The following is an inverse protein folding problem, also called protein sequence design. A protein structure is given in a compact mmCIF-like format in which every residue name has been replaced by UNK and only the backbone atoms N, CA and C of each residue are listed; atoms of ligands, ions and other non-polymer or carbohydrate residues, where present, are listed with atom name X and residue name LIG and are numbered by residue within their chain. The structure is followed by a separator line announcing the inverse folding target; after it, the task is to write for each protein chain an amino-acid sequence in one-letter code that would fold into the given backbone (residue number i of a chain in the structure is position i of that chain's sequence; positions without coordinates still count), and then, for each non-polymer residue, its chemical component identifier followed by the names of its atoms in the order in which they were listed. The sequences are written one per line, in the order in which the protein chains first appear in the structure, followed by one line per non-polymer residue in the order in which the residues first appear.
data_IF_097023661560
#
_entry.id   IF_097023661560
#
_cell.length_a   1.000
_cell.length_b   1.000
_cell.length_c   1.000
_cell.angle_alpha   90.00
_cell.angle_beta   90.00
_cell.angle_gamma   90.00
#
_symmetry.space_group_name_H-M   'P 1'
#
loop_
_entity.id
_entity.type
_entity.pdbx_description
1 polymer ?
#
# COMPACT_ATOMS: atom_id res chain seq x y z
N UNK A 1 -6.11 -34.23 2.93
CA UNK A 1 -7.17 -32.86 2.80
C UNK A 1 -6.96 -32.95 0.96
N UNK A 2 -7.86 -32.46 0.91
CA UNK A 2 -8.35 -32.36 -0.73
C UNK A 2 -7.62 -30.78 -0.72
N UNK A 3 -6.37 -31.09 -1.19
CA UNK A 3 -5.87 -30.12 -1.98
C UNK A 3 -6.89 -29.08 -3.28
N UNK A 4 -7.53 -27.75 -2.67
CA UNK A 4 -8.34 -27.30 -3.84
C UNK A 4 -7.52 -25.98 -3.90
N UNK A 5 -6.84 -26.50 -5.02
CA UNK A 5 -6.01 -25.22 -5.63
C UNK A 5 -7.44 -24.87 -7.36
N UNK A 6 -8.31 -24.27 -6.70
CA UNK A 6 -9.03 -23.42 -7.41
C UNK A 6 -8.59 -22.28 -7.30
N UNK A 7 -7.87 -22.10 -8.45
CA UNK A 7 -7.27 -20.99 -9.15
C UNK A 7 -8.50 -19.68 -9.41
N UNK A 8 -8.69 -19.09 -8.32
CA UNK A 8 -9.25 -17.77 -8.69
C UNK A 8 -8.79 -16.64 -9.14
N UNK A 9 -9.22 -17.06 -10.37
CA UNK A 9 -8.97 -15.88 -11.65
C UNK A 9 -9.61 -14.84 -11.30
N UNK A 10 -9.18 -13.72 -10.67
CA UNK A 10 -9.71 -12.61 -10.54
C UNK A 10 -10.09 -11.93 -11.74
N UNK A 11 -11.48 -11.85 -11.63
CA UNK A 11 -11.98 -10.82 -12.71
C UNK A 11 -11.40 -9.27 -13.03
N UNK A 12 -11.32 -9.16 -14.01
CA UNK A 12 -10.50 -7.67 -14.89
C UNK A 12 -11.55 -6.69 -15.10
N UNK A 13 -11.26 -5.40 -14.72
CA UNK A 13 -12.20 -4.36 -15.28
C UNK A 13 -11.02 -3.63 -15.89
N UNK A 14 -11.85 -2.91 -16.98
CA UNK A 14 -11.22 -1.22 -17.78
C UNK A 14 -12.06 -0.37 -17.27
N UNK A 15 -11.82 0.80 -17.88
CA UNK A 15 -12.99 2.00 -17.80
C UNK A 15 -14.46 1.29 -18.44
N UNK A 16 -14.36 0.83 -19.37
CA UNK A 16 -15.99 0.83 -19.90
C UNK A 16 -16.26 -0.18 -19.55
N UNK A 17 -15.74 -1.91 -18.87
CA UNK A 17 -16.06 -2.37 -18.35
C UNK A 17 -17.06 -2.08 -17.00
N UNK A 18 -16.52 -1.16 -16.03
CA UNK A 18 -17.24 -0.26 -15.00
C UNK A 18 -18.12 0.24 -15.18
N UNK A 19 -18.27 1.43 -16.69
CA UNK A 19 -19.36 1.91 -16.89
C UNK A 19 -20.40 1.00 -17.20
N UNK A 20 -19.67 -0.23 -18.03
CA UNK A 20 -21.35 -1.04 -18.43
C UNK A 20 -21.62 -1.69 -17.14
N UNK A 21 -21.09 -1.86 -16.15
CA UNK A 21 -21.84 -3.06 -15.10
C UNK A 21 -20.96 -2.51 -13.95
N UNK A 22 -20.69 -1.45 -13.33
CA UNK A 22 -20.58 -1.37 -12.15
C UNK A 22 -20.77 -1.58 -10.59
N UNK A 23 -21.81 -2.56 -11.07
CA UNK A 23 -22.61 -3.28 -9.64
C UNK A 23 -21.85 -4.84 -9.57
N UNK A 24 -21.83 -5.13 -10.89
CA UNK A 24 -20.90 -6.62 -10.85
C UNK A 24 -19.38 -6.07 -10.51
N UNK A 25 -18.59 -5.20 -10.60
CA UNK A 25 -17.69 -4.66 -10.30
C UNK A 25 -17.49 -4.55 -8.31
N UNK A 26 -18.29 -3.81 -8.15
CA UNK A 26 -18.62 -3.82 -6.57
C UNK A 26 -18.68 -5.32 -6.25
N UNK A 27 -19.73 -5.76 -6.68
CA UNK A 27 -20.30 -7.34 -6.31
C UNK A 27 -18.60 -8.52 -5.98
N UNK A 28 -17.89 -8.00 -7.07
CA UNK A 28 -16.63 -9.07 -7.26
C UNK A 28 -15.64 -8.16 -6.11
N UNK A 29 -15.73 -6.89 -6.16
CA UNK A 29 -14.62 -6.01 -4.85
C UNK A 29 -15.61 -6.79 -3.23
N UNK A 30 -16.63 -6.47 -3.58
CA UNK A 30 -17.01 -7.13 -1.49
C UNK A 30 -17.08 -8.34 -1.33
N UNK A 31 -17.11 -9.59 -2.41
CA UNK A 31 -17.02 -10.78 -2.45
C UNK A 31 -15.65 -11.32 -2.24
N UNK A 32 -14.78 -11.03 -2.77
CA UNK A 32 -13.07 -10.95 -3.10
C UNK A 32 -12.53 -10.64 -1.84
N UNK A 33 -12.75 -9.28 -1.78
CA UNK A 33 -11.80 -8.00 -1.03
C UNK A 33 -11.13 -7.49 -1.82
N UNK A 34 -10.74 -8.00 -3.55
CA UNK A 34 -9.88 -7.04 -4.51
C UNK A 34 -10.44 -7.46 -5.90
N UNK A 35 -10.08 -6.67 -6.28
CA UNK A 35 -10.36 -6.43 -7.69
C UNK A 35 -9.04 -5.92 -8.74
N UNK A 36 -9.12 -6.40 -10.03
CA UNK A 36 -8.05 -5.56 -10.92
C UNK A 36 -8.42 -4.94 -11.49
N UNK A 37 -7.94 -3.38 -11.57
CA UNK A 37 -8.02 -2.52 -12.84
C UNK A 37 -7.25 -2.35 -13.87
N UNK A 38 -7.74 -3.20 -14.61
CA UNK A 38 -6.95 -3.36 -16.26
C UNK A 38 -6.80 -1.86 -16.69
N UNK A 39 -5.40 -1.91 -16.80
CA UNK A 39 -5.25 -0.50 -17.83
C UNK A 39 -5.36 0.59 -17.15
N UNK A 40 -5.53 0.97 -16.08
CA UNK A 40 -5.65 2.07 -15.06
C UNK A 40 -4.95 2.99 -15.17
N UNK A 41 -3.60 2.73 -15.90
CA UNK A 41 -3.05 3.82 -16.70
C UNK A 41 -2.38 3.60 -18.23
N UNK A 42 -2.11 3.83 -19.10
CA UNK A 42 -1.35 3.55 -20.25
C UNK A 42 -0.08 3.84 -20.31
N UNK A 43 0.80 3.41 -21.56
CA UNK A 43 2.11 3.36 -21.70
C UNK A 43 2.83 4.84 -21.44
N UNK A 44 2.04 5.80 -21.99
CA UNK A 44 2.48 7.37 -21.94
C UNK A 44 2.58 7.74 -20.63
N UNK A 45 1.03 7.04 -19.69
CA UNK A 45 1.07 7.99 -18.41
C UNK A 45 1.95 7.00 -17.69
N UNK A 46 2.33 5.79 -17.69
CA UNK A 46 3.42 5.25 -17.21
C UNK A 46 4.86 5.24 -17.23
N UNK A 47 5.20 5.97 -18.45
CA UNK A 47 6.96 6.34 -18.93
C UNK A 47 6.80 7.69 -18.03
N UNK A 48 5.61 8.70 -18.10
CA UNK A 48 5.63 10.13 -17.24
C UNK A 48 5.88 9.27 -15.86
N UNK A 49 5.22 8.91 -15.30
CA UNK A 49 5.22 8.41 -14.07
C UNK A 49 6.42 8.09 -13.33
N UNK A 50 7.24 7.19 -14.39
CA UNK A 50 8.60 6.70 -13.93
C UNK A 50 9.65 7.76 -14.13
N UNK A 51 9.66 8.56 -14.64
CA UNK A 51 10.26 9.45 -15.00
C UNK A 51 10.46 10.54 -13.37
N UNK A 52 8.51 10.81 -13.52
CA UNK A 52 8.25 11.75 -12.01
C UNK A 52 8.82 10.80 -11.31
N UNK A 53 9.18 9.62 -10.39
CA UNK A 53 9.44 8.48 -9.72
C UNK A 53 11.14 9.00 -9.32
N UNK A 54 11.28 8.97 -10.21
CA UNK A 54 13.07 9.69 -10.79
C UNK A 54 13.52 10.76 -9.87
N UNK A 55 12.61 11.76 -10.32
CA UNK A 55 12.12 13.75 -9.67
C UNK A 55 11.81 13.51 -8.41
N UNK A 56 11.07 12.67 -7.83
CA UNK A 56 10.81 12.82 -6.40
C UNK A 56 12.02 12.05 -6.12
N UNK A 57 12.24 10.89 -6.48
CA UNK A 57 13.75 10.37 -5.52
C UNK A 57 14.57 11.49 -5.40
N UNK A 58 15.22 11.77 -6.73
CA UNK A 58 15.95 13.36 -6.32
C UNK A 58 15.54 14.16 -5.44
N UNK A 59 14.86 14.70 -5.56
CA UNK A 59 13.84 15.79 -4.55
C UNK A 59 14.31 15.57 -2.96
N UNK A 60 13.82 13.84 -2.75
CA UNK A 60 13.42 13.20 -1.35
C UNK A 60 15.37 13.04 -0.87
N UNK A 61 16.51 12.84 -1.58
CA UNK A 61 17.69 12.78 -1.38
C UNK A 61 18.43 14.05 -1.11
N UNK A 62 17.58 14.91 -1.85
CA UNK A 62 17.95 16.54 -1.87
C UNK A 62 17.85 17.13 -0.63
N UNK A 63 16.18 16.95 0.16
CA UNK A 63 15.64 16.93 0.68
C UNK A 63 16.29 16.62 2.48
N UNK A 64 16.84 15.75 2.32
CA UNK A 64 17.24 14.37 3.40
C UNK A 64 18.50 15.40 3.64
N UNK A 65 19.41 15.95 2.78
CA UNK A 65 20.64 16.67 2.63
C UNK A 65 21.11 17.97 3.39
N UNK A 66 19.98 18.63 3.00
CA UNK A 66 19.28 20.09 2.99
C UNK A 66 18.74 20.15 4.35
N UNK A 67 17.55 19.79 4.88
CA UNK A 67 16.56 19.72 5.78
C UNK A 67 17.42 19.06 6.78
N UNK A 68 17.70 17.70 6.61
CA UNK A 68 17.58 16.47 7.51
C UNK A 68 19.06 16.20 8.02
N UNK A 69 20.24 16.93 7.96
CA UNK A 69 21.89 16.22 8.16
C UNK A 69 22.06 15.17 8.16
N UNK A 70 21.78 15.05 6.75
CA UNK A 70 21.38 13.06 6.21
C UNK A 70 21.05 12.20 7.36
N UNK A 71 19.93 12.45 8.00
CA UNK A 71 19.59 11.66 8.29
C UNK A 71 18.95 10.01 7.60
N UNK A 72 19.23 9.04 8.35
CA UNK A 72 19.07 7.56 7.86
C UNK A 72 17.93 7.29 8.62
N UNK A 73 16.18 7.09 8.43
CA UNK A 73 15.68 6.44 8.89
C UNK A 73 15.64 4.69 7.57
N UNK A 74 15.98 3.86 8.76
CA UNK A 74 15.32 2.71 8.46
C UNK A 74 14.14 2.01 8.53
N UNK A 75 13.73 1.43 7.61
CA UNK A 75 12.03 1.11 7.36
C UNK A 75 11.99 -0.48 7.58
N UNK A 76 11.93 -0.96 8.68
CA UNK A 76 11.61 -3.05 8.97
C UNK A 76 10.27 -3.02 8.58
N UNK A 77 9.62 -4.20 7.91
CA UNK A 77 8.24 -5.00 8.89
C UNK A 77 8.02 -5.19 9.93
N UNK A 78 7.22 -4.92 10.97
CA UNK A 78 7.88 -5.13 12.17
C UNK A 78 6.62 -6.41 12.48
N UNK A 79 6.80 -7.45 13.40
CA UNK A 79 6.12 -8.50 13.97
C UNK A 79 4.86 -7.82 15.14
N UNK A 80 3.70 -8.15 14.71
CA UNK A 80 2.73 -7.54 15.77
C UNK A 80 3.10 -8.35 16.98
N UNK A 81 3.41 -9.35 16.89
CA UNK A 81 3.94 -11.30 17.90
C UNK A 81 5.02 -10.61 18.54
N UNK A 82 5.69 -10.35 18.11
CA UNK A 82 7.60 -9.97 18.37
C UNK A 82 7.55 -8.22 18.53
N UNK A 83 7.21 -7.71 20.01
CA UNK A 83 7.84 -6.83 20.38
C UNK A 83 9.16 -6.88 20.73
N UNK A 84 10.22 -5.97 19.73
CA UNK A 84 11.10 -5.87 19.68
C UNK A 84 11.56 -4.72 20.56
N UNK A 85 11.92 -4.81 21.34
CA UNK A 85 12.50 -3.36 22.64
C UNK A 85 13.55 -3.02 21.88
N UNK A 86 13.38 -1.97 20.45
CA UNK A 86 13.42 -1.22 20.38
C UNK A 86 13.54 -0.04 20.88
N UNK A 87 14.55 0.94 21.56
CA UNK A 87 14.30 2.26 22.38
C UNK A 87 13.84 3.29 21.21
N UNK A 88 13.86 2.84 20.34
CA UNK A 88 13.27 3.98 19.28
C UNK A 88 12.28 3.49 18.31
N UNK A 89 11.20 3.87 18.04
CA UNK A 89 10.32 3.85 16.79
C UNK A 89 10.27 4.52 15.60
N UNK A 90 10.61 4.19 14.57
CA UNK A 90 11.03 4.93 13.65
C UNK A 90 9.76 5.61 13.16
N UNK A 91 8.45 5.32 13.78
CA UNK A 91 7.52 6.06 12.79
C UNK A 91 7.39 7.10 14.09
N UNK A 92 7.55 7.52 14.99
CA UNK A 92 7.74 8.69 15.93
C UNK A 92 8.72 9.90 15.52
N UNK A 93 9.67 8.99 14.61
CA UNK A 93 10.78 10.13 14.56
C UNK A 93 10.32 11.44 13.75
N UNK A 94 10.44 12.50 13.57
CA UNK A 94 10.59 13.85 13.26
C UNK A 94 10.73 13.46 11.51
N UNK A 95 11.79 13.17 10.80
CA UNK A 95 11.74 12.89 10.00
C UNK A 95 10.39 12.04 9.10
N UNK A 96 10.36 10.87 9.96
CA UNK A 96 8.76 9.94 9.15
C UNK A 96 7.67 10.60 10.08
N UNK A 97 7.59 11.43 10.54
CA UNK A 97 6.64 12.13 10.52
C UNK A 97 5.90 13.36 9.28
N UNK A 98 7.39 14.16 8.78
CA UNK A 98 6.91 15.17 8.08
C UNK A 98 7.19 14.46 6.70
N UNK A 99 6.92 13.47 6.83
CA UNK A 99 6.83 12.36 5.05
C UNK A 99 5.43 12.76 5.27
N UNK A 100 4.16 13.06 5.70
CA UNK A 100 2.53 13.27 5.69
C UNK A 100 2.67 14.08 4.54
N UNK A 101 3.20 14.70 4.27
CA UNK A 101 2.93 16.28 3.20
C UNK A 101 4.25 16.33 2.14
N UNK A 102 5.01 15.06 1.73
CA UNK A 102 6.29 15.40 1.30
C UNK A 102 6.70 13.81 0.55
N UNK A 103 7.33 13.71 -0.36
CA UNK A 103 7.94 12.62 -0.65
C UNK A 103 9.29 12.16 0.09
N UNK A 104 9.47 11.51 1.31
CA UNK A 104 11.22 11.15 1.87
C UNK A 104 11.31 9.05 1.59
N UNK A 105 12.69 9.30 1.78
CA UNK A 105 12.60 8.23 1.46
C UNK A 105 13.53 7.42 2.66
N UNK A 106 12.68 5.95 2.43
CA UNK A 106 13.52 5.30 3.55
C UNK A 106 14.03 4.19 3.47
N UNK A 107 15.34 3.62 4.18
CA UNK A 107 16.18 2.58 3.95
C UNK A 107 15.82 1.23 4.38
N UNK A 108 16.67 -0.07 4.35
CA UNK A 108 16.99 -0.79 4.85
C UNK A 108 18.62 -1.50 4.96
N UNK A 109 18.71 -1.93 6.05
CA UNK A 109 20.27 -2.32 5.80
C UNK A 109 20.35 -3.91 5.87
N UNK A 110 20.75 -4.53 4.61
CA UNK A 110 20.90 -5.98 4.67
C UNK A 110 22.00 -6.37 4.19
N UNK A 111 22.91 -6.91 5.38
CA UNK A 111 24.07 -7.48 5.15
C UNK A 111 25.37 -6.40 5.04
N UNK A 112 25.15 -5.06 5.69
CA UNK A 112 25.66 -3.82 5.55
C UNK A 112 25.39 -3.08 4.25
N UNK A 113 24.43 -3.87 3.54
CA UNK A 113 24.36 -2.60 2.08
C UNK A 113 22.87 -1.80 2.56
N UNK A 114 22.93 -0.60 2.44
CA UNK A 114 21.87 0.22 2.52
C UNK A 114 21.27 0.02 1.24
N UNK A 115 20.11 -0.55 1.08
CA UNK A 115 18.64 -0.21 -0.36
C UNK A 115 17.26 0.38 0.24
N UNK A 116 17.46 1.62 -0.63
CA UNK A 116 15.84 2.19 -0.92
C UNK A 116 14.83 0.91 -0.44
N UNK A 117 13.96 1.39 0.75
CA UNK A 117 12.91 0.32 0.82
C UNK A 117 12.08 0.89 0.23
N UNK A 118 11.26 2.31 0.36
CA UNK A 118 10.07 2.96 -0.06
C UNK A 118 10.25 4.55 -0.49
N UNK A 119 9.76 5.02 -1.03
CA UNK A 119 9.75 6.85 -0.96
C UNK A 119 7.91 6.92 -0.74
N UNK A 120 7.70 7.76 0.39
CA UNK A 120 6.73 7.93 1.31
C UNK A 120 6.19 9.10 1.77
N UNK A 121 5.73 9.51 2.26
CA UNK A 121 4.14 9.14 2.05
C UNK A 121 3.38 10.49 1.48
N UNK A 122 3.57 11.30 1.44
CA UNK A 122 3.00 13.02 0.54
C UNK A 122 3.04 13.04 -0.55
N UNK A 123 3.86 12.21 -1.42
CA UNK A 123 4.05 12.27 -2.72
C UNK A 123 3.12 13.02 -3.78
N UNK A 124 1.77 12.40 -3.26
CA UNK A 124 0.65 12.66 -4.20
C UNK A 124 -0.09 13.94 -3.71
N UNK A 125 0.59 15.03 -2.43
CA UNK A 125 0.16 16.29 -2.21
C UNK A 125 1.11 17.31 -3.17
N UNK A 126 2.36 16.51 -3.72
CA UNK A 126 2.87 18.10 -4.28
C UNK A 126 2.50 18.04 -6.03
N UNK A 127 2.43 19.78 -6.21
CA UNK A 127 1.60 19.98 -7.60
C UNK A 127 2.62 19.81 -8.34
N UNK A 128 4.18 19.95 -8.36
CA UNK A 128 5.11 19.63 -9.12
C UNK A 128 4.87 17.95 -9.51
N UNK A 129 4.63 16.93 -8.98
CA UNK A 129 4.20 15.84 -9.66
C UNK A 129 3.22 15.51 -10.34
N UNK A 130 2.89 16.19 -11.54
CA UNK A 130 1.50 16.39 -12.41
C UNK A 130 1.18 14.76 -12.35
N UNK A 131 1.36 14.13 -12.94
CA UNK A 131 1.35 12.14 -13.56
C UNK A 131 0.85 12.30 -11.95
N UNK A 132 1.65 11.79 -10.62
CA UNK A 132 1.31 11.81 -9.47
C UNK A 132 -0.46 11.98 -9.11
N UNK A 133 -0.38 13.07 -9.47
CA UNK A 133 -1.87 13.86 -9.07
C UNK A 133 -2.95 13.62 -10.43
N UNK A 134 -2.56 13.67 -11.47
CA UNK A 134 -3.43 12.99 -12.13
C UNK A 134 -4.02 11.79 -11.99
N UNK A 135 -3.11 10.66 -11.68
CA UNK A 135 -3.43 9.30 -11.53
C UNK A 135 -4.29 9.20 -9.95
N UNK A 136 -4.14 10.32 -9.04
CA UNK A 136 -4.73 10.15 -7.98
C UNK A 136 -6.40 11.00 -7.84
N UNK A 137 -6.06 12.14 -8.50
CA UNK A 137 -7.51 13.03 -8.48
C UNK A 137 -8.11 13.39 -9.65
N UNK A 138 -7.37 12.42 -11.15
CA UNK A 138 -8.14 12.85 -12.30
C UNK A 138 -8.52 11.70 -12.66
N UNK A 139 -7.95 10.12 -12.42
CA UNK A 139 -8.04 9.02 -13.08
C UNK A 139 -10.24 8.56 -13.07
N UNK A 140 -10.95 8.34 -14.04
CA UNK A 140 -11.70 8.27 -13.90
C UNK A 140 -12.53 6.66 -13.10
N UNK A 141 -11.68 5.66 -13.82
CA UNK A 141 -11.72 4.09 -13.10
C UNK A 141 -12.16 3.90 -11.72
N UNK A 142 -11.05 5.20 -10.86
CA UNK A 142 -10.87 5.15 -9.50
C UNK A 142 -12.05 6.08 -8.65
N UNK A 143 -12.31 7.31 -9.53
CA UNK A 143 -13.62 7.78 -8.76
C UNK A 143 -14.92 6.61 -9.33
N UNK A 144 -14.97 6.07 -10.47
CA UNK A 144 -16.22 5.26 -10.40
C UNK A 144 -16.08 3.94 -9.29
N UNK A 145 -15.29 3.47 -9.27
CA UNK A 145 -15.15 2.79 -8.51
C UNK A 145 -15.17 2.67 -7.28
N UNK A 146 -15.06 3.78 -6.13
CA UNK A 146 -15.22 4.55 -5.04
C UNK A 146 -16.33 4.58 -4.94
N UNK A 147 -17.14 6.03 -5.64
CA UNK A 147 -18.19 6.13 -5.86
C UNK A 147 -19.08 4.92 -5.46
N UNK A 148 -18.80 3.69 -6.57
CA UNK A 148 -19.61 2.67 -6.65
C UNK A 148 -19.90 1.90 -5.42
N UNK A 149 -18.01 1.64 -4.58
CA UNK A 149 -18.67 1.18 -3.16
C UNK A 149 -19.17 2.02 -2.27
N UNK A 150 -19.98 2.84 -2.09
CA UNK A 150 -20.37 4.35 -1.74
C UNK A 150 -19.59 5.73 -0.87
N UNK A 151 -18.02 4.86 -1.47
CA UNK A 151 -17.87 6.72 -0.38
C UNK A 151 -18.67 7.77 -1.26
N UNK A 152 -18.35 9.28 -0.46
CA UNK A 152 -18.72 10.44 -0.67
C UNK A 152 -17.49 11.42 -0.35
N UNK A 153 -16.93 11.19 0.80
CA UNK A 153 -16.19 12.03 0.95
C UNK A 153 -14.21 11.56 1.10
N UNK A 154 -13.68 11.04 -0.03
CA UNK A 154 -12.64 10.56 -0.02
C UNK A 154 -11.25 11.26 -0.26
N UNK A 155 -10.37 11.21 0.98
CA UNK A 155 -9.00 12.38 0.81
C UNK A 155 -8.30 10.43 0.16
N UNK A 156 -7.00 10.96 -0.82
CA UNK A 156 -5.60 9.73 -0.55
C UNK A 156 -5.13 9.79 0.77
N UNK A 157 -4.98 9.17 1.47
CA UNK A 157 -4.30 9.37 2.82
C UNK A 157 -2.65 8.80 2.83
N UNK A 158 -2.53 8.18 1.60
CA UNK A 158 -0.73 7.97 1.57
C UNK A 158 -0.54 8.05 0.08
N UNK A 159 0.51 8.07 -0.09
CA UNK A 159 1.30 7.43 -1.30
C UNK A 159 2.88 6.75 -1.26
N UNK A 160 2.84 5.39 -1.59
CA UNK A 160 4.10 4.47 -0.95
C UNK A 160 4.77 4.02 -2.57
N UNK A 161 6.14 4.41 -3.13
CA UNK A 161 6.69 3.87 -4.14
C UNK A 161 7.46 2.72 -3.39
N UNK A 162 7.18 1.51 -4.14
CA UNK A 162 7.68 0.29 -3.56
C UNK A 162 8.93 0.04 -4.47
N UNK A 163 10.18 0.21 -4.59
CA UNK A 163 11.15 -0.29 -5.84
C UNK A 163 11.13 -1.93 -6.14
N UNK A 164 10.89 -2.98 -4.82
CA UNK A 164 11.18 -3.91 -4.72
C UNK A 164 12.38 -4.43 -5.67
N UNK A 165 13.81 -4.37 -5.11
CA UNK A 165 14.81 -4.80 -6.33
C UNK A 165 15.10 -6.39 -6.64
N UNK A 166 15.51 -6.76 -7.63
CA UNK A 166 16.52 -8.08 -7.73
C UNK A 166 17.32 -8.78 -6.75
N UNK A 167 17.53 -10.03 -7.11
CA UNK A 167 18.86 -10.64 -6.48
C UNK A 167 18.60 -10.59 -5.04
N UNK A 168 17.46 -10.55 -4.48
CA UNK A 168 17.54 -10.35 -2.73
C UNK A 168 17.29 -9.24 -2.44
N UNK A 169 17.71 -8.23 -3.08
CA UNK A 169 17.86 -6.88 -2.32
C UNK A 169 16.29 -6.02 -1.80
N UNK A 170 16.00 -6.27 -0.49
CA UNK A 170 14.66 -6.05 -0.03
C UNK A 170 14.30 -7.18 0.77
N UNK A 171 13.44 -6.39 1.74
CA UNK A 171 12.85 -7.33 2.76
C UNK A 171 11.43 -7.85 2.11
N UNK A 172 11.23 -8.91 2.71
CA UNK A 172 9.61 -9.41 2.72
C UNK A 172 8.25 -8.69 3.15
N UNK A 173 7.63 -8.47 2.93
CA UNK A 173 6.08 -7.94 3.53
C UNK A 173 5.11 -8.92 3.87
N UNK A 174 5.33 -9.30 4.91
CA UNK A 174 4.20 -9.75 6.22
C UNK A 174 2.75 -10.21 5.64
N UNK A 175 2.12 -11.04 6.21
CA UNK A 175 0.66 -11.34 5.73
C UNK A 175 -0.06 -9.99 6.85
N UNK A 176 -0.59 -9.47 6.53
CA UNK A 176 -1.26 -8.24 7.09
C UNK A 176 -2.41 -7.56 6.77
N UNK A 177 -2.89 -6.64 7.26
CA UNK A 177 -4.43 -5.88 6.85
C UNK A 177 -3.70 -4.74 6.96
N UNK A 178 -4.00 -3.81 5.95
CA UNK A 178 -3.71 -2.21 5.84
C UNK A 178 -4.31 -1.55 6.97
N UNK A 179 -5.67 -1.87 7.29
CA UNK A 179 -6.91 -1.16 8.77
C UNK A 179 -5.66 -1.37 10.17
N UNK A 180 -4.60 -2.35 10.12
CA UNK A 180 -3.56 -2.15 11.24
C UNK A 180 -2.91 -1.06 11.20
N UNK A 181 -2.67 -0.23 10.27
CA UNK A 181 -2.22 1.13 10.01
C UNK A 181 -2.71 2.26 10.15
N UNK A 182 -4.01 2.28 9.34
CA UNK A 182 -4.50 3.15 9.40
C UNK A 182 -6.21 3.29 9.83
N UNK A 183 -6.14 2.98 11.44
CA UNK A 183 -7.40 2.48 11.63
C UNK A 183 -9.06 3.48 11.81
N UNK A 184 -10.02 2.52 11.34
CA UNK A 184 -11.16 3.75 11.15
C UNK A 184 -12.37 2.93 11.50
N UNK A 185 -13.12 3.56 11.79
CA UNK A 185 -14.64 3.13 12.52
C UNK A 185 -15.48 3.86 12.11
N UNK A 186 -16.49 3.56 11.14
CA UNK A 186 -16.56 1.90 10.20
C UNK A 186 -15.13 1.90 9.77
N UNK A 187 -15.34 0.58 9.46
CA UNK A 187 -13.69 0.52 8.34
C UNK A 187 -13.86 1.03 7.38
N UNK A 188 -13.02 1.62 6.41
CA UNK A 188 -12.97 2.27 5.26
C UNK A 188 -11.40 2.95 4.65
N UNK A 189 -10.47 1.60 4.81
CA UNK A 189 -8.94 1.62 4.20
C UNK A 189 -9.25 1.12 2.73
N UNK A 190 -9.03 1.43 2.09
CA UNK A 190 -8.99 0.92 0.32
C UNK A 190 -7.55 1.33 -0.01
N UNK A 191 -6.49 0.26 -0.49
CA UNK A 191 -5.07 0.12 -1.35
C UNK A 191 -5.52 0.35 -2.68
N UNK A 192 -5.27 1.01 -3.57
CA UNK A 192 -4.70 1.08 -5.15
C UNK A 192 -3.34 0.63 -5.36
N UNK A 193 -2.99 -0.82 -5.83
CA UNK A 193 -1.42 -0.82 -5.81
C UNK A 193 -1.32 -0.68 -7.25
N UNK A 194 -0.65 0.01 -8.07
CA UNK A 194 -0.21 0.14 -9.13
C UNK A 194 0.97 -0.13 -9.97
N UNK A 195 0.64 -1.41 -10.61
CA UNK A 195 1.84 -2.42 -11.18
C UNK A 195 2.68 -1.32 -12.29
N UNK A 196 4.23 -0.71 -11.89
CA UNK A 196 4.97 -0.06 -12.60
C UNK A 196 5.86 -0.74 -13.91
N UNK A 197 5.73 -2.17 -13.23
CA UNK A 197 6.73 -2.94 -13.47
C UNK A 197 5.83 -4.11 -14.05
N UNK A 198 6.01 -5.45 -14.55
CA UNK A 198 4.87 -6.24 -15.19
C UNK A 198 5.23 -7.00 -13.25
N UNK A 199 4.35 -7.75 -12.97
CA UNK A 199 4.47 -8.07 -11.23
C UNK A 199 4.08 -9.90 -11.60
N UNK A 200 4.63 -10.62 -11.65
CA UNK A 200 4.55 -12.69 -11.45
C UNK A 200 5.07 -12.78 -10.25
N UNK A 201 4.81 -14.27 -10.15
CA UNK A 201 5.42 -14.90 -9.33
C UNK A 201 6.92 -14.91 -9.60
N UNK A 202 7.78 -15.29 -10.43
CA UNK A 202 9.03 -15.41 -10.79
C UNK A 202 9.46 -13.80 -10.33
N UNK A 203 9.34 -12.46 -9.71
CA UNK A 203 9.54 -10.95 -9.41
C UNK A 203 8.77 -10.75 -7.92
N UNK A 204 8.00 -11.28 -7.69
CA UNK A 204 7.62 -11.28 -6.21
C UNK A 204 6.26 -10.51 -6.24
N UNK A 205 5.23 -10.97 -7.23
CA UNK A 205 4.31 -10.08 -7.02
C UNK A 205 3.54 -10.30 -5.93
N UNK A 206 2.24 -9.52 -5.25
CA UNK A 206 1.71 -9.98 -4.10
C UNK A 206 1.04 -11.07 -4.13
N UNK A 207 0.54 -11.69 -2.94
CA UNK A 207 -0.40 -12.81 -2.88
C UNK A 207 -1.13 -12.17 -1.72
N UNK A 208 -2.82 -12.74 -1.67
CA UNK A 208 -3.63 -12.52 -0.92
C UNK A 208 -4.51 -13.67 -0.69
N UNK A 209 -5.21 -13.57 0.23
CA UNK A 209 -6.04 -14.95 0.77
C UNK A 209 -7.46 -14.26 -0.07
N UNK A 210 -7.95 -14.95 -0.93
CA UNK A 210 -9.14 -14.26 -1.30
C UNK A 210 -10.62 -14.38 -0.29
N UNK A 211 -11.16 -13.32 -0.15
CA UNK A 211 -12.50 -13.12 0.82
C UNK A 211 -11.81 -12.80 2.51
N UNK A 212 -10.53 -12.66 2.76
CA UNK A 212 -10.10 -12.20 3.92
C UNK A 212 -10.62 -10.91 4.40
N UNK A 213 -10.88 -10.16 3.63
CA UNK A 213 -11.91 -8.79 3.77
C UNK A 213 -13.10 -9.04 5.00
N UNK A 214 -13.32 -10.67 4.61
CA UNK A 214 -15.24 -10.59 5.62
C UNK A 214 -13.99 -11.05 6.85
N UNK A 215 -12.84 -11.37 7.38
CA UNK A 215 -12.42 -11.70 8.24
C UNK A 215 -12.57 -10.00 9.16
N UNK A 216 -12.58 -10.24 10.60
CA UNK A 216 -12.35 -9.00 11.69
C UNK A 216 -10.37 -8.76 11.30
N UNK A 217 -10.58 -7.02 11.49
CA UNK A 217 -9.41 -6.78 11.80
C UNK A 217 -8.67 -7.28 12.98
N UNK A 218 -7.43 -8.03 12.95
CA UNK A 218 -6.47 -8.93 13.71
C UNK A 218 -5.83 -7.72 14.90
N UNK A 219 -5.53 -7.00 14.04
CA UNK A 219 -4.45 -6.39 14.99
C UNK A 219 -4.71 -4.27 14.72
N UNK A 220 -4.84 -3.68 15.77
CA UNK A 220 -4.44 -2.35 15.76
C UNK A 220 -3.17 -1.65 16.04
N UNK A 221 -1.97 -0.79 15.05
CA UNK A 221 -1.01 -0.17 15.49
C UNK A 221 -1.24 1.63 16.13
N UNK A 222 -1.48 0.99 17.96
CA UNK A 222 -1.44 2.49 18.40
C UNK A 222 0.01 3.01 18.80
N UNK A 223 0.04 4.27 18.57
CA UNK A 223 1.76 5.38 18.37
C UNK A 223 1.16 6.31 19.07
N UNK A 224 2.06 6.29 20.40
CA UNK A 224 1.96 7.34 21.49
C UNK A 224 3.15 8.45 20.99
N UNK A 225 2.76 9.36 20.91
CA UNK A 225 4.10 10.84 20.45
C UNK A 225 4.71 10.68 21.24
N UNK A 226 3.80 11.23 22.73
CA UNK A 226 5.14 11.22 23.64
C UNK A 226 5.46 10.95 24.45
N UNK A 227 5.31 9.38 24.46
CA UNK A 227 6.26 8.20 25.05
C UNK A 227 6.77 7.64 23.94
N UNK A 228 6.96 8.39 22.40
CA UNK A 228 7.44 7.95 21.17
C UNK A 228 7.90 6.34 21.08
N UNK A 229 6.58 5.61 21.47
CA UNK A 229 6.15 4.43 21.27
C UNK A 229 5.20 4.19 20.29
N UNK A 230 5.26 3.00 19.87
CA UNK A 230 4.01 1.91 19.28
C UNK A 230 4.09 0.46 19.94
N UNK A 231 2.72 0.36 19.60
CA UNK A 231 1.96 -0.68 20.26
C UNK A 231 1.59 -1.57 19.36
N UNK A 232 1.00 -2.94 19.19
CA UNK A 232 0.03 -3.83 18.22
C UNK A 232 -0.83 -4.15 19.20
N UNK A 233 -1.87 -3.31 19.27
CA UNK A 233 -2.85 -4.18 19.95
C UNK A 233 -3.93 -5.42 19.39
N UNK A 234 -3.99 -6.79 20.18
CA UNK A 234 -5.11 -7.79 19.32
C UNK A 234 -6.39 -6.91 19.76
N UNK A 235 -7.18 -6.93 18.28
CA UNK A 235 -8.63 -6.78 18.24
C UNK A 235 -9.45 -7.77 18.43
N UNK A 236 -8.73 -8.42 17.70
CA UNK A 236 -9.93 -9.83 17.67
C UNK A 236 -8.81 -10.63 17.25
N UNK A 237 -9.39 -12.17 17.66
CA UNK A 237 -9.02 -13.86 17.44
C UNK A 237 -9.01 -14.39 16.35
N UNK A 238 -8.52 -13.70 15.38
CA UNK A 238 -8.56 -14.13 13.86
C UNK A 238 -6.73 -15.30 13.39
N UNK A 239 -6.97 -16.39 12.92
CA UNK A 239 -5.75 -16.89 12.25
C UNK A 239 -5.68 -16.50 11.02
N UNK A 240 -4.49 -15.81 11.12
CA UNK A 240 -3.95 -15.43 9.55
C UNK A 240 -2.87 -16.19 9.47
N UNK A 241 -2.67 -17.66 8.23
CA UNK A 241 -1.66 -18.31 7.88
C UNK A 241 -0.36 -17.30 7.90
N UNK A 242 0.55 -18.80 8.54
CA UNK A 242 1.96 -18.27 8.06
C UNK A 242 2.61 -18.16 6.46
N UNK A 243 2.74 -16.98 5.58
CA UNK A 243 3.09 -17.36 4.27
C UNK A 243 4.47 -18.34 3.95
N UNK A 244 5.17 -18.34 4.47
CA UNK A 244 6.26 -19.58 4.44
C UNK A 244 5.75 -20.70 4.66
N UNK A 245 4.98 -21.27 5.41
CA UNK A 245 4.79 -22.36 6.34
C UNK A 245 3.22 -22.84 5.77
N UNK A 246 2.16 -21.73 4.85
CA UNK A 246 1.24 -21.85 4.60
C UNK A 246 0.93 -21.29 3.21
N UNK A 247 1.56 -21.28 2.49
CA UNK A 247 1.50 -20.70 1.24
C UNK A 247 0.57 -20.99 0.42
N UNK A 248 0.17 -22.41 0.31
CA UNK A 248 -1.06 -22.72 0.11
C UNK A 248 -2.22 -22.09 0.24
N UNK A 249 -2.53 -21.15 1.36
CA UNK A 249 -3.99 -20.62 1.37
C UNK A 249 -3.71 -19.18 0.77
N UNK A 250 -2.96 -18.95 0.14
CA UNK A 250 -2.57 -17.70 -0.79
C UNK A 250 -2.77 -17.84 -2.06
N UNK A 251 -2.92 -16.85 -2.92
CA UNK A 251 -3.25 -16.68 -4.53
C UNK A 251 -2.23 -15.64 -4.95
N UNK A 252 -1.46 -16.51 -5.79
CA UNK A 252 -0.74 -14.90 -6.81
C UNK A 252 -1.34 -14.05 -7.10
N UNK A 253 -1.23 -12.94 -6.91
CA UNK A 253 -1.69 -11.36 -7.71
C UNK A 253 -1.42 -11.29 -9.08
N UNK A 254 -1.07 -11.53 -10.30
CA UNK A 254 -0.53 -10.94 -10.95
C UNK A 254 -0.93 -10.20 -12.33
N UNK A 255 -0.11 -8.99 -12.30
CA UNK A 255 -0.53 -8.06 -13.24
C UNK A 255 0.50 -7.16 -14.35
N UNK A 256 0.22 -6.57 -15.06
CA UNK A 256 0.75 -6.11 -15.92
C UNK A 256 1.28 -5.01 -15.37
N UNK A 257 1.80 -4.13 -16.04
CA UNK A 257 2.36 -2.84 -15.85
C UNK A 257 1.37 -1.92 -16.52
N UNK A 258 1.29 -1.22 -15.57
CA UNK A 258 -0.44 -0.04 -16.05
C UNK A 258 -1.47 -0.49 -15.36
N UNK A 259 -1.24 -2.05 -15.31
CA UNK A 259 -2.66 -2.46 -14.31
C UNK A 259 -2.54 -2.00 -12.96
N UNK A 260 -3.86 -2.44 -11.87
CA UNK A 260 -3.87 -1.97 -10.79
C UNK A 260 -4.60 -2.88 -10.00
N UNK A 261 -4.39 -3.32 -9.03
CA UNK A 261 -4.77 -4.14 -7.98
C UNK A 261 -5.88 -3.07 -7.00
N UNK A 262 -6.96 -2.81 -6.94
CA UNK A 262 -7.89 -2.19 -6.00
C UNK A 262 -8.26 -3.40 -4.52
N UNK A 263 -8.21 -2.97 -3.34
CA UNK A 263 -8.48 -4.17 -2.41
C UNK A 263 -8.85 -3.44 -1.22
N UNK A 264 -9.64 -3.80 -0.36
CA UNK A 264 -10.25 -3.79 0.79
C UNK A 264 -8.82 -3.75 2.22
N UNK A 265 -9.50 -2.70 3.12
CA UNK A 265 -8.18 -2.62 4.41
C UNK A 265 -8.09 -3.92 5.12
N UNK A 266 -9.10 -4.28 4.74
CA UNK A 266 -9.00 -5.95 5.72
C UNK A 266 -8.08 -7.49 4.99
N UNK A 267 -8.29 -6.71 3.81
CA UNK A 267 -7.68 -8.27 2.89
C UNK A 267 -6.13 -8.32 3.25
N UNK A 268 -6.00 -9.75 3.46
CA UNK A 268 -5.14 -10.21 3.92
C UNK A 268 -4.33 -10.32 2.71
N UNK A 269 -2.80 -9.51 2.70
CA UNK A 269 -2.25 -9.47 1.54
C UNK A 269 -0.34 -9.44 2.23
N UNK A 270 0.23 -10.31 1.41
CA UNK A 270 1.76 -10.08 1.58
C UNK A 270 2.83 -9.90 -0.13
N UNK A 271 3.78 -9.96 0.08
CA UNK A 271 4.80 -10.22 -0.94
C UNK A 271 6.24 -11.06 -0.20
N UNK A 272 6.73 -11.64 -0.84
CA UNK A 272 7.75 -12.22 -0.89
C UNK A 272 9.33 -11.58 -1.36
N UNK A 273 10.32 -11.92 -0.46
CA UNK A 273 11.36 -11.48 -1.37
C UNK A 273 11.72 -12.37 -2.51
N UNK A 274 12.32 -10.94 -3.59
CA UNK A 274 12.13 -10.85 -4.82
C UNK A 274 13.92 -11.18 -5.34
N UNK A 275 13.75 -12.62 -5.30
CA UNK A 275 15.65 -13.32 -5.48
C UNK A 275 15.48 -13.27 -7.34
N UNK A 276 14.47 -13.06 -8.44
CA UNK A 276 14.55 -12.76 -9.45
C UNK A 276 16.03 -11.56 -10.30
N UNK A 277 15.94 -11.71 -11.12
CA UNK A 277 17.35 -10.77 -11.97
C UNK A 277 16.45 -9.48 -12.44
N UNK A 278 15.05 -9.18 -12.26
CA UNK A 278 13.79 -7.93 -12.75
C UNK A 278 13.74 -7.66 -11.14
N UNK A 279 13.62 -6.07 -11.01
CA UNK A 279 12.89 -5.57 -10.21
C UNK A 279 11.06 -5.79 -10.19
N UNK A 280 10.42 -5.30 -9.28
CA UNK A 280 8.91 -5.56 -9.06
C UNK A 280 8.56 -3.50 -8.48
N UNK A 281 8.78 -2.92 -9.41
CA UNK A 281 8.24 -1.13 -9.33
C UNK A 281 6.99 -1.55 -9.20
N UNK A 282 6.61 -1.11 -8.04
CA UNK A 282 4.93 -0.34 -8.14
C UNK A 282 4.68 0.99 -7.25
N UNK A 283 3.20 1.51 -7.35
CA UNK A 283 3.15 2.55 -6.28
C UNK A 283 1.95 2.04 -5.85
N UNK A 284 1.91 2.14 -4.38
CA UNK A 284 0.57 2.10 -3.25
C UNK A 284 0.05 3.05 -3.02
N UNK A 285 -1.47 3.27 -3.24
CA UNK A 285 -2.10 4.62 -2.74
C UNK A 285 -3.47 4.25 -1.35
N UNK A 286 -2.93 4.29 -1.09
CA UNK A 286 -4.14 4.59 0.53
C UNK A 286 -4.74 5.38 0.47
N UNK A 287 -6.19 5.25 0.13
CA UNK A 287 -7.53 5.99 0.39
C UNK A 287 -8.44 5.70 1.46
N UNK A 288 -9.04 6.65 2.21
CA UNK A 288 -9.76 6.43 3.57
C UNK A 288 -11.18 7.57 3.11
N UNK A 289 -12.27 7.26 3.63
CA UNK A 289 -13.82 7.78 3.40
C UNK A 289 -13.26 9.07 4.93
N UNK A 290 -14.12 10.29 4.73
CA UNK A 290 -14.06 10.71 5.79
C UNK A 290 -15.36 11.52 6.52
N UNK A 291 -16.12 11.06 5.85
CA UNK A 291 -17.78 11.89 6.35
C UNK A 291 -18.22 10.14 6.63
N UNK A 292 -18.87 10.54 7.34
CA UNK A 292 -19.42 9.77 8.64
C UNK A 292 -18.32 8.50 9.28
N UNK A 293 -16.80 8.86 9.29
CA UNK A 293 -16.16 7.70 9.87
C UNK A 293 -15.06 8.46 10.95
N UNK A 294 -15.06 7.94 11.97
CA UNK A 294 -13.85 8.13 12.70
C UNK A 294 -12.24 7.66 12.34
N UNK A 295 -11.55 8.40 11.79
CA UNK A 295 -10.41 8.35 11.81
C UNK A 295 -9.38 8.35 13.51
N UNK A 296 -8.77 7.05 13.91
CA UNK A 296 -7.89 7.22 15.41
C UNK A 296 -7.13 8.39 15.27
N UNK A 297 -7.01 8.74 16.42
CA UNK A 297 -5.60 9.46 16.76
C UNK A 297 -4.28 9.08 17.21
N UNK A 298 -5.05 7.35 17.43
CA UNK A 298 -3.48 6.75 17.37
C UNK A 298 -2.63 6.31 16.29
N UNK A 299 -3.08 6.17 15.37
CA UNK A 299 -2.41 6.24 13.64
C UNK A 299 -1.22 6.94 13.81
N UNK A 300 -0.30 6.41 13.16
CA UNK A 300 1.25 6.64 12.93
C UNK A 300 0.85 7.66 12.01
N UNK A 301 0.67 8.06 11.07
CA UNK A 301 -0.18 9.03 10.31
C UNK A 301 -1.15 9.93 10.63
N UNK A 302 -1.43 10.66 10.98
CA UNK A 302 -2.20 12.09 11.22
C UNK A 302 -2.01 12.93 9.57
N UNK A 303 -3.57 12.90 9.71
CA UNK A 303 -3.98 13.42 8.04
C UNK A 303 -3.28 14.81 7.77
N UNK A 304 -2.69 15.86 7.06
CA UNK A 304 -2.77 16.86 6.71
C UNK A 304 -3.51 17.15 5.68
N UNK A 305 -3.86 15.66 4.86
CA UNK A 305 -4.69 16.21 3.55
C UNK A 305 -6.16 16.73 3.60
N UNK A 306 -6.30 17.60 2.93
CA UNK A 306 -7.60 17.93 3.10
C UNK A 306 -8.29 18.39 1.44
N UNK A 307 -7.70 17.33 0.93
CA UNK A 307 -7.74 17.34 -0.48
C UNK A 307 -9.03 16.03 -0.95
N UNK A 308 -10.09 16.59 -1.09
CA UNK A 308 -10.96 15.22 -1.46
C UNK A 308 -10.49 14.86 -3.01
N UNK A 309 -10.85 13.72 -3.10
CA UNK A 309 -10.91 13.51 -4.63
C UNK A 309 -12.22 13.72 -5.48
N UNK A 310 -13.61 14.59 -4.77
CA UNK A 310 -14.61 14.58 -5.69
C UNK A 310 -15.47 15.36 -4.21
#
# INVERSE_FOLDING_TARGET
MKSITCSHVLKKYDLNALQTDLNQAVCSYNQNGIIVLKNYINQVELTRLLSEIELIQYDAEADIVQNWNNEVVCFYSKNPVQQESEPNEYVTEPYFQASNQKGHVFYEVIDNIRVINRIGHGMHLIEKYSMMQQIVYRNPMLMTILKGIGYRRPICHLSVYIPKFSHGLGSEVRPHQESTFAYTKPASVIVLWLALEDACVENACMYGIIGSNHWPLKWVSHVNHQEKTRRFNKLNDVFIPDFIKENNCYTPLEVKAGDALLFHGHFVHCSPVNYSNCSRKALSLQFIETLGVNYSKSNWLQSPNHIYLY
#
